data_IF_887921662029
#
_entry.id   IF_887921662029
#
_cell.length_a   1.000
_cell.length_b   1.000
_cell.length_c   1.000
_cell.angle_alpha   90.00
_cell.angle_beta   90.00
_cell.angle_gamma   90.00
#
_symmetry.space_group_name_H-M   'P 1'
#
loop_
_entity.id
_entity.type
_entity.pdbx_description
1 polymer ?
#
# COMPACT_ATOMS: atom_id res chain seq x y z
N UNK A 1 -8.49 90.13 93.85
CA UNK A 1 -8.22 89.92 92.47
C UNK A 1 -8.38 89.04 91.75
N UNK A 2 -9.62 89.06 90.60
CA UNK A 2 -10.12 88.28 90.23
C UNK A 2 -9.67 87.79 88.82
N UNK A 3 -8.84 86.70 88.81
CA UNK A 3 -8.07 86.09 87.51
C UNK A 3 -8.57 85.60 86.20
N UNK A 4 -8.44 85.25 85.41
CA UNK A 4 -9.15 84.53 84.11
C UNK A 4 -9.15 83.21 84.86
N UNK A 5 -10.48 82.67 84.81
CA UNK A 5 -11.05 81.28 85.21
C UNK A 5 -10.09 80.34 84.32
N UNK A 6 -10.17 80.33 83.43
CA UNK A 6 -9.15 79.51 82.43
C UNK A 6 -8.66 80.09 81.15
N UNK A 7 -7.85 79.31 80.26
CA UNK A 7 -7.72 79.78 78.73
C UNK A 7 -8.88 80.48 77.51
N UNK A 8 -10.25 80.35 78.35
CA UNK A 8 -11.52 81.02 77.71
C UNK A 8 -12.39 82.08 78.28
N UNK A 9 -11.68 82.32 79.41
CA UNK A 9 -12.49 83.56 80.17
C UNK A 9 -11.33 84.95 80.61
N UNK A 10 -11.79 86.23 80.47
CA UNK A 10 -10.82 87.21 80.72
C UNK A 10 -11.02 87.31 82.19
N UNK A 11 -10.36 88.13 82.75
CA UNK A 11 -10.14 88.78 84.19
C UNK A 11 -11.85 89.00 84.35
N UNK A 12 -12.29 88.86 85.34
CA UNK A 12 -13.76 89.04 85.96
C UNK A 12 -13.44 89.92 86.80
N UNK A 13 -14.73 90.91 86.86
CA UNK A 13 -15.04 92.05 87.41
C UNK A 13 -15.83 91.52 88.94
N UNK A 14 -15.24 91.81 90.57
CA UNK A 14 -15.72 91.34 91.57
C UNK A 14 -16.86 92.34 91.85
N UNK A 15 -17.84 91.44 91.95
CA UNK A 15 -18.71 91.82 92.86
C UNK A 15 -19.05 92.38 94.34
N UNK A 16 -18.74 93.67 94.59
CA UNK A 16 -18.41 93.68 96.21
C UNK A 16 -19.67 93.32 97.24
N UNK A 17 -20.98 93.33 96.48
CA UNK A 17 -22.31 92.66 97.36
C UNK A 17 -22.12 91.49 97.90
N UNK A 18 -21.47 90.34 96.89
CA UNK A 18 -21.59 89.04 96.95
C UNK A 18 -19.82 88.27 97.35
N UNK A 19 -19.27 89.19 96.91
CA UNK A 19 -18.24 88.54 96.43
C UNK A 19 -17.45 87.76 95.71
N UNK A 20 -18.53 86.97 94.93
CA UNK A 20 -18.50 86.54 93.58
C UNK A 20 -17.66 87.19 92.56
N UNK A 21 -17.05 86.54 91.75
CA UNK A 21 -16.07 87.17 90.77
C UNK A 21 -17.16 86.81 89.21
N UNK A 22 -17.01 87.97 88.17
CA UNK A 22 -17.79 87.27 86.99
C UNK A 22 -16.94 86.52 86.14
N UNK A 23 -17.37 86.11 85.39
CA UNK A 23 -16.39 84.92 84.53
C UNK A 23 -16.98 85.21 82.66
N UNK A 24 -16.27 86.29 82.48
CA UNK A 24 -16.81 86.78 80.75
C UNK A 24 -15.94 85.98 80.08
N UNK A 25 -16.36 85.42 78.86
CA UNK A 25 -15.91 84.87 77.76
C UNK A 25 -15.12 85.52 77.25
N UNK A 26 -13.95 84.83 76.53
CA UNK A 26 -13.03 85.35 75.34
C UNK A 26 -13.82 85.51 73.86
N UNK A 27 -13.45 86.48 73.26
CA UNK A 27 -14.25 86.24 71.66
C UNK A 27 -14.12 84.59 71.22
N UNK A 28 -15.17 84.50 70.61
CA UNK A 28 -15.26 83.30 69.73
C UNK A 28 -14.10 83.03 68.94
N UNK A 29 -13.44 81.47 68.85
CA UNK A 29 -12.47 81.08 67.34
C UNK A 29 -11.25 82.16 67.91
N UNK A 30 -10.58 82.16 69.52
CA UNK A 30 -9.37 82.50 70.30
C UNK A 30 -9.31 81.21 70.09
N UNK A 31 -7.45 81.48 70.00
CA UNK A 31 -6.79 80.22 70.19
C UNK A 31 -6.97 79.76 71.77
N UNK A 32 -7.05 78.79 72.04
CA UNK A 32 -6.82 77.64 73.60
C UNK A 32 -5.96 76.37 73.06
N UNK A 33 -6.18 74.93 73.87
CA UNK A 33 -5.74 73.91 74.38
C UNK A 33 -6.62 73.43 75.08
N UNK A 34 -7.34 72.16 74.30
CA UNK A 34 -8.41 71.79 75.10
C UNK A 34 -8.04 70.32 75.72
N UNK A 35 -6.44 69.99 75.47
CA UNK A 35 -5.43 69.19 76.41
C UNK A 35 -5.76 67.71 75.41
N UNK A 36 -6.30 67.74 74.04
CA UNK A 36 -6.45 66.65 73.41
C UNK A 36 -5.39 66.68 72.17
N UNK A 37 -4.67 65.81 72.44
CA UNK A 37 -3.81 66.25 71.24
C UNK A 37 -4.18 65.49 70.02
N UNK A 38 -5.12 64.68 69.89
CA UNK A 38 -6.12 64.23 68.74
C UNK A 38 -6.84 65.47 68.23
N UNK A 39 -6.59 66.89 68.63
CA UNK A 39 -7.57 67.99 67.92
C UNK A 39 -6.28 68.80 67.39
N UNK A 40 -6.89 68.89 66.16
CA UNK A 40 -5.33 70.03 65.33
C UNK A 40 -5.68 71.31 65.93
N UNK A 41 -6.77 72.01 66.05
CA UNK A 41 -7.44 73.20 66.11
C UNK A 41 -7.88 73.63 67.22
N UNK A 42 -7.73 74.01 68.33
CA UNK A 42 -8.35 74.29 69.54
C UNK A 42 -9.11 75.95 69.47
N UNK A 43 -10.37 76.10 69.74
CA UNK A 43 -10.84 77.57 69.82
C UNK A 43 -11.69 77.70 71.29
N UNK A 44 -12.06 78.47 71.44
CA UNK A 44 -12.56 79.00 72.39
C UNK A 44 -14.02 79.40 71.90
N UNK A 45 -15.41 78.44 72.50
CA UNK A 45 -17.08 78.37 71.77
C UNK A 45 -17.39 78.33 73.24
N UNK A 46 -18.65 79.66 73.24
CA UNK A 46 -19.15 79.56 74.13
C UNK A 46 -18.50 79.32 75.67
N UNK A 47 -17.44 80.02 75.68
CA UNK A 47 -16.52 79.96 77.11
C UNK A 47 -15.59 78.68 76.90
N UNK A 48 -15.59 77.49 76.21
CA UNK A 48 -15.20 76.35 76.56
C UNK A 48 -13.75 76.30 75.51
N UNK A 49 -12.84 75.57 75.72
CA UNK A 49 -12.01 75.42 74.67
C UNK A 49 -12.36 74.00 73.78
N UNK A 50 -13.07 74.90 72.72
CA UNK A 50 -13.33 73.15 72.03
C UNK A 50 -12.58 72.51 70.70
N UNK A 51 -12.28 71.90 70.67
CA UNK A 51 -10.92 71.04 69.53
C UNK A 51 -11.78 71.02 67.97
N UNK A 52 -10.95 71.16 67.61
CA UNK A 52 -12.00 70.70 66.24
C UNK A 52 -10.52 70.48 64.81
N UNK A 53 -10.94 69.44 63.55
CA UNK A 53 -10.37 69.21 62.98
C UNK A 53 -9.49 68.12 63.78
N UNK A 54 -9.95 67.00 63.67
CA UNK A 54 -9.64 65.87 64.40
C UNK A 54 -8.57 65.07 63.45
N UNK A 55 -7.45 64.86 64.18
CA UNK A 55 -6.57 63.72 63.59
C UNK A 55 -7.13 62.37 63.39
N UNK A 56 -7.00 62.54 61.76
CA UNK A 56 -7.53 61.12 60.80
C UNK A 56 -6.68 59.80 61.29
N UNK A 57 -6.73 58.82 61.93
CA UNK A 57 -6.06 57.76 61.48
C UNK A 57 -6.50 56.41 60.28
N UNK A 58 -6.21 56.84 59.27
CA UNK A 58 -6.72 55.81 58.32
C UNK A 58 -6.05 54.65 58.55
N UNK A 59 -6.35 53.35 58.11
CA UNK A 59 -6.67 51.91 58.59
C UNK A 59 -4.71 51.80 58.10
N UNK A 60 -3.64 51.19 58.54
CA UNK A 60 -2.72 51.09 58.13
C UNK A 60 -2.32 49.93 56.71
N UNK A 61 -3.34 48.74 56.73
CA UNK A 61 -3.47 48.25 55.36
C UNK A 61 -4.86 47.73 55.08
N UNK A 62 -4.93 46.81 53.88
CA UNK A 62 -5.81 45.59 54.00
C UNK A 62 -6.46 45.33 55.14
N UNK A 63 -5.79 45.08 55.97
CA UNK A 63 -6.14 43.68 57.49
C UNK A 63 -6.10 44.57 58.88
N UNK A 64 -6.34 46.11 58.21
CA UNK A 64 -6.99 46.73 60.08
C UNK A 64 -7.92 47.73 59.09
N UNK A 65 -8.41 47.85 60.43
CA UNK A 65 -9.30 49.07 60.33
C UNK A 65 -9.02 50.36 60.57
N UNK A 66 -9.75 51.95 60.71
CA UNK A 66 -9.25 53.08 61.28
C UNK A 66 -8.72 52.71 62.30
N UNK A 67 -8.03 53.53 62.69
CA UNK A 67 -7.73 53.46 64.44
C UNK A 67 -8.23 54.84 64.99
N UNK A 68 -8.31 54.81 66.68
CA UNK A 68 -8.58 56.01 67.22
C UNK A 68 -7.41 56.54 67.77
N UNK A 69 -7.06 57.70 67.22
CA UNK A 69 -6.40 58.43 67.98
C UNK A 69 -6.37 58.66 69.77
N UNK A 70 -5.10 58.62 70.19
CA UNK A 70 -5.35 58.50 71.89
C UNK A 70 -4.96 60.16 72.10
N UNK A 71 -6.18 60.72 72.64
CA UNK A 71 -5.85 62.14 73.44
C UNK A 71 -4.60 62.56 74.23
N UNK A 72 -4.29 61.51 74.99
CA UNK A 72 -2.76 61.93 75.96
C UNK A 72 -1.44 61.50 74.80
N UNK A 73 -1.01 61.34 73.91
CA UNK A 73 -0.36 61.24 73.18
C UNK A 73 -0.27 61.29 71.89
N UNK A 74 -1.40 61.30 70.98
CA UNK A 74 -1.33 61.50 69.51
C UNK A 74 -1.04 60.14 68.89
N UNK A 75 -1.43 59.13 69.28
CA UNK A 75 -1.14 57.65 68.51
C UNK A 75 -1.96 57.64 68.23
N UNK A 76 -2.12 56.82 67.23
CA UNK A 76 -3.15 56.21 66.26
C UNK A 76 -3.30 55.00 66.69
N UNK A 77 -4.14 54.44 67.41
CA UNK A 77 -4.40 52.94 67.38
C UNK A 77 -4.26 51.48 65.68
N UNK A 78 -4.19 50.27 65.53
CA UNK A 78 -4.05 49.50 64.48
C UNK A 78 -4.94 48.79 64.88
N UNK A 79 -6.37 48.53 65.04
CA UNK A 79 -6.61 47.46 65.43
C UNK A 79 -6.71 46.61 63.74
N UNK A 80 -6.60 45.25 64.24
CA UNK A 80 -6.74 43.96 63.00
C UNK A 80 -8.58 43.92 62.90
N UNK A 81 -8.35 43.40 61.48
CA UNK A 81 -9.97 43.14 61.18
C UNK A 81 -10.04 41.41 61.45
N UNK A 82 -11.36 40.98 61.75
CA UNK A 82 -11.77 39.90 61.94
C UNK A 82 -10.82 38.98 61.17
N UNK A 83 -9.91 37.79 61.46
CA UNK A 83 -9.99 36.78 60.60
C UNK A 83 -11.18 36.42 60.08
N UNK A 84 -10.54 36.25 58.16
CA UNK A 84 -11.03 35.64 57.37
C UNK A 84 -11.81 37.43 56.60
N UNK A 85 -11.64 38.08 57.11
CA UNK A 85 -11.37 39.48 56.18
C UNK A 85 -10.79 39.68 54.65
N UNK A 86 -11.85 39.97 53.52
CA UNK A 86 -11.43 40.28 52.41
C UNK A 86 -10.06 40.51 52.25
N UNK A 87 -8.84 40.68 51.40
CA UNK A 87 -7.69 41.30 51.18
C UNK A 87 -6.91 40.84 50.06
N UNK A 88 -6.59 41.32 49.64
CA UNK A 88 -5.03 40.79 48.73
C UNK A 88 -3.56 40.57 49.09
N UNK A 89 -2.69 39.41 48.89
CA UNK A 89 -1.74 39.01 49.39
C UNK A 89 -0.84 39.72 48.01
N UNK A 90 -1.19 40.40 47.00
CA UNK A 90 -0.55 40.36 45.85
C UNK A 90 -0.09 39.07 44.86
N UNK A 91 -0.49 37.57 45.38
CA UNK A 91 0.24 36.37 44.87
C UNK A 91 -0.90 36.13 43.70
N UNK A 92 -1.41 35.78 42.45
CA UNK A 92 -1.88 35.60 41.77
C UNK A 92 -1.85 34.07 41.70
N UNK A 93 -1.41 33.48 42.32
CA UNK A 93 -1.28 32.15 42.32
C UNK A 93 -2.16 31.50 43.53
N UNK A 94 -2.71 32.64 44.64
CA UNK A 94 -4.02 31.83 45.46
C UNK A 94 -5.27 32.61 45.10
N UNK A 95 -6.05 31.65 45.51
CA UNK A 95 -7.37 31.58 44.61
C UNK A 95 -8.53 32.48 46.00
N UNK A 96 -7.76 32.50 47.11
CA UNK A 96 -8.71 33.02 48.19
C UNK A 96 -7.56 33.64 49.11
N UNK A 97 -7.91 35.02 49.82
CA UNK A 97 -6.77 36.07 49.79
C UNK A 97 -7.52 36.49 51.69
N UNK A 98 -7.29 36.03 52.60
CA UNK A 98 -7.93 36.31 54.09
C UNK A 98 -6.81 37.08 54.97
N UNK A 99 -7.50 37.94 55.95
CA UNK A 99 -6.64 38.32 56.78
C UNK A 99 -6.30 37.47 57.70
N UNK A 100 -5.44 37.08 58.31
CA UNK A 100 -5.24 36.24 59.43
C UNK A 100 -4.21 36.63 60.44
N UNK A 101 -4.67 37.09 62.11
CA UNK A 101 -3.93 37.66 62.88
C UNK A 101 -3.81 39.11 62.08
N UNK A 102 -3.74 39.69 61.69
CA UNK A 102 -3.61 41.12 60.95
C UNK A 102 -2.87 41.24 59.25
N UNK A 103 -2.39 40.02 58.76
CA UNK A 103 -1.68 39.83 58.21
C UNK A 103 -2.38 39.63 57.01
N UNK A 104 -2.32 39.57 55.65
CA UNK A 104 -3.05 39.21 54.18
C UNK A 104 -2.74 38.16 54.11
N UNK A 105 -3.36 36.62 54.10
CA UNK A 105 -2.71 35.49 53.84
C UNK A 105 -3.35 34.71 52.42
N UNK A 106 -3.32 34.63 51.68
CA UNK A 106 -3.48 33.78 50.26
C UNK A 106 -3.71 32.32 50.86
N UNK A 107 -4.52 31.66 50.18
CA UNK A 107 -5.01 30.22 50.13
C UNK A 107 -5.62 29.65 49.11
N UNK A 108 -5.38 28.54 48.73
CA UNK A 108 -5.88 27.85 47.70
C UNK A 108 -5.17 28.01 46.59
N UNK A 109 -3.61 27.28 46.43
CA UNK A 109 -3.25 27.65 45.39
C UNK A 109 -3.72 27.21 44.37
N UNK A 110 -3.28 28.16 43.61
CA UNK A 110 -3.84 27.42 42.15
C UNK A 110 -2.75 26.65 41.54
N UNK A 111 -3.47 25.17 41.36
CA UNK A 111 -2.98 23.84 41.00
C UNK A 111 -2.84 23.76 39.26
N UNK A 112 -1.29 23.02 39.11
CA UNK A 112 -1.07 23.31 37.28
C UNK A 112 -1.44 21.52 37.16
N UNK A 113 -2.35 21.11 36.68
CA UNK A 113 -1.66 19.72 36.12
C UNK A 113 -1.11 19.45 35.03
N UNK A 114 -0.57 18.43 34.64
CA UNK A 114 -0.30 18.40 33.65
C UNK A 114 -1.08 18.03 32.26
N UNK A 115 -0.79 18.98 30.97
CA UNK A 115 -1.91 19.02 30.01
C UNK A 115 -1.81 17.73 29.47
N UNK A 116 -1.13 17.04 29.50
CA UNK A 116 -1.24 15.37 28.77
C UNK A 116 -0.50 14.53 28.79
N UNK A 117 0.04 13.75 28.35
CA UNK A 117 1.04 11.99 28.41
C UNK A 117 2.36 13.29 28.24
N UNK A 118 2.72 14.39 27.46
CA UNK A 118 4.13 14.87 26.83
C UNK A 118 4.15 15.80 27.99
N UNK A 119 3.64 16.44 28.71
CA UNK A 119 3.75 17.47 29.85
C UNK A 119 3.92 17.39 30.89
N UNK A 120 4.53 17.96 32.00
CA UNK A 120 5.14 17.87 33.16
C UNK A 120 3.68 18.91 33.77
N UNK A 121 3.61 18.54 35.10
CA UNK A 121 2.75 19.62 36.11
C UNK A 121 3.48 20.92 36.21
N UNK A 122 2.54 21.69 35.52
CA UNK A 122 3.39 23.42 35.50
C UNK A 122 3.32 23.52 36.96
N UNK A 123 3.83 24.91 36.64
CA UNK A 123 3.73 25.78 37.75
C UNK A 123 2.95 26.95 38.05
N UNK A 124 2.83 27.75 38.48
CA UNK A 124 2.06 28.64 38.09
C UNK A 124 2.62 30.21 38.57
N UNK A 125 2.69 30.87 37.94
CA UNK A 125 3.90 32.43 38.05
C UNK A 125 2.70 33.25 38.82
N UNK A 126 3.59 33.73 39.85
CA UNK A 126 2.86 34.82 40.98
C UNK A 126 2.55 36.11 40.45
N UNK A 127 2.57 36.57 39.70
CA UNK A 127 2.30 37.67 39.58
C UNK A 127 0.94 37.64 38.14
N UNK A 128 0.99 36.82 37.14
CA UNK A 128 -0.40 36.52 36.32
C UNK A 128 -0.99 35.63 36.60
N UNK A 129 -0.75 34.80 37.74
CA UNK A 129 -1.79 33.52 37.95
C UNK A 129 -1.91 32.47 36.68
N UNK A 130 -1.01 32.27 35.63
CA UNK A 130 -0.82 31.64 34.43
C UNK A 130 0.16 30.42 35.04
N UNK A 131 -0.12 29.27 34.67
CA UNK A 131 0.79 27.95 34.76
C UNK A 131 1.01 27.99 33.39
N UNK A 132 2.71 27.67 33.47
CA UNK A 132 3.35 27.32 33.02
C UNK A 132 3.09 25.69 32.31
N UNK A 133 3.59 25.63 30.98
CA UNK A 133 3.33 24.29 30.49
C UNK A 133 4.73 22.88 29.80
N UNK A 134 5.65 23.06 30.67
CA UNK A 134 6.28 22.30 30.54
C UNK A 134 6.32 20.98 29.62
N UNK A 135 6.98 20.31 28.25
CA UNK A 135 7.14 19.80 27.70
C UNK A 135 8.02 18.67 28.57
N UNK A 136 8.10 17.24 28.76
CA UNK A 136 8.42 16.27 28.70
C UNK A 136 9.85 16.06 27.93
N UNK A 137 10.77 15.30 28.39
CA UNK A 137 11.65 14.83 27.87
C UNK A 137 11.87 14.38 26.56
N UNK A 138 12.35 14.58 25.24
CA UNK A 138 12.25 13.69 24.17
C UNK A 138 12.21 11.85 24.57
N UNK A 139 11.63 11.35 23.71
CA UNK A 139 11.92 9.67 23.98
C UNK A 139 10.81 9.38 25.15
N UNK A 140 10.16 10.19 26.05
CA UNK A 140 9.03 9.70 26.71
C UNK A 140 8.10 9.07 26.29
N UNK A 141 7.66 7.81 26.63
CA UNK A 141 6.88 6.99 26.08
C UNK A 141 5.25 7.45 26.38
N UNK A 142 4.36 7.61 25.10
CA UNK A 142 3.25 7.92 25.15
C UNK A 142 2.38 6.94 24.36
N UNK A 143 1.26 7.24 24.10
CA UNK A 143 0.26 7.28 23.04
C UNK A 143 -0.57 8.02 22.44
N UNK A 144 -0.34 8.38 21.30
CA UNK A 144 -0.94 9.30 20.31
C UNK A 144 -2.44 8.39 19.84
N UNK A 145 -2.82 7.66 20.26
CA UNK A 145 -3.99 7.01 19.66
C UNK A 145 -4.41 6.62 18.13
N UNK A 146 -3.08 6.73 17.85
CA UNK A 146 -3.15 6.04 16.15
C UNK A 146 -2.57 4.47 15.94
N UNK A 147 -3.24 3.54 15.58
CA UNK A 147 -2.77 2.72 14.99
C UNK A 147 -1.75 2.11 13.78
N UNK A 148 -2.06 3.24 13.04
CA UNK A 148 -0.60 2.75 12.26
C UNK A 148 0.38 3.90 12.66
N UNK A 149 0.86 4.26 13.69
CA UNK A 149 1.53 4.47 14.44
C UNK A 149 2.13 3.53 15.73
N UNK A 150 3.70 3.47 15.55
CA UNK A 150 4.25 2.44 16.65
C UNK A 150 5.51 2.86 16.95
N UNK A 151 5.57 2.84 18.95
CA UNK A 151 6.83 3.29 19.47
C UNK A 151 6.57 4.87 20.01
N UNK A 152 5.28 4.88 19.77
CA UNK A 152 4.87 6.43 20.24
C UNK A 152 5.78 7.08 21.26
N UNK A 153 6.57 7.93 21.20
CA UNK A 153 7.04 8.97 22.19
C UNK A 153 6.62 10.46 21.78
N UNK A 154 7.09 11.24 23.63
CA UNK A 154 7.12 12.68 23.09
C UNK A 154 8.32 13.57 22.38
N UNK A 155 7.64 14.57 21.36
CA UNK A 155 9.22 14.96 20.81
C UNK A 155 8.63 16.36 20.51
N UNK A 156 9.22 16.98 20.98
CA UNK A 156 9.29 18.56 21.34
C UNK A 156 7.59 18.98 22.39
N UNK A 157 7.13 17.87 23.16
CA UNK A 157 5.90 18.63 23.69
C UNK A 157 4.59 17.63 22.66
N UNK A 158 4.99 16.88 21.88
CA UNK A 158 3.88 16.48 21.06
C UNK A 158 4.18 14.69 20.58
N UNK A 159 3.29 14.05 21.36
CA UNK A 159 2.87 12.53 21.57
C UNK A 159 2.95 11.98 19.59
N UNK A 160 3.81 11.52 19.38
CA UNK A 160 3.49 10.66 17.93
C UNK A 160 4.56 9.33 18.07
N UNK A 161 4.17 8.63 16.82
CA UNK A 161 5.14 7.45 16.71
C UNK A 161 5.96 7.34 15.20
N UNK A 162 6.81 6.12 15.00
CA UNK A 162 6.99 5.81 13.71
C UNK A 162 5.81 5.01 13.26
N UNK A 163 6.21 5.05 11.81
CA UNK A 163 5.05 4.89 10.66
C UNK A 163 4.77 2.95 10.82
N UNK A 164 3.79 2.32 11.26
CA UNK A 164 3.40 0.84 11.16
C UNK A 164 3.93 0.43 10.23
N UNK A 165 4.94 -0.83 9.84
CA UNK A 165 5.56 -1.32 8.76
C UNK A 165 4.36 -2.18 8.33
N UNK A 166 4.34 -2.04 6.90
CA UNK A 166 3.05 -2.80 6.53
C UNK A 166 3.31 -3.23 5.15
N UNK A 167 4.74 -3.49 4.87
CA UNK A 167 5.37 -3.50 3.70
C UNK A 167 5.10 -5.07 3.40
N UNK A 168 4.62 -6.21 4.52
CA UNK A 168 4.28 -7.54 3.96
C UNK A 168 2.54 -7.56 3.50
N UNK A 169 2.53 -6.58 3.48
CA UNK A 169 0.82 -6.45 2.57
C UNK A 169 0.86 -5.93 0.66
N UNK A 170 2.02 -5.89 1.29
CA UNK A 170 2.73 -5.30 -0.18
C UNK A 170 2.88 -6.34 -1.16
N UNK A 171 2.72 -5.83 -2.50
CA UNK A 171 3.14 -7.43 -3.99
C UNK A 171 4.01 -6.70 -4.86
N UNK A 172 3.75 -7.13 -6.26
CA UNK A 172 4.46 -6.42 -7.36
C UNK A 172 3.58 -5.19 -7.60
N UNK A 173 2.32 -5.97 -7.65
CA UNK A 173 0.83 -5.10 -7.89
C UNK A 173 -0.11 -4.23 -6.73
N UNK A 174 0.05 -4.17 -5.65
CA UNK A 174 -0.27 -3.42 -4.25
C UNK A 174 0.86 -3.17 -3.49
N UNK A 175 0.74 -2.02 -2.82
CA UNK A 175 1.44 -1.45 -1.80
C UNK A 175 0.87 -1.74 -0.48
N UNK A 176 1.61 -2.19 0.25
CA UNK A 176 1.67 -2.03 1.76
C UNK A 176 0.76 -1.05 2.49
N UNK A 177 -0.65 -0.49 2.56
CA UNK A 177 -0.69 0.71 3.24
C UNK A 177 -1.25 0.57 4.69
N UNK A 178 -1.41 1.43 6.08
CA UNK A 178 -2.18 1.64 7.26
C UNK A 178 -3.29 2.36 6.98
N UNK A 179 -4.49 1.40 7.44
CA UNK A 179 -5.54 2.34 7.67
C UNK A 179 -6.09 2.41 9.48
N UNK A 180 -5.84 3.69 9.36
CA UNK A 180 -6.21 4.46 10.54
C UNK A 180 -7.80 3.80 11.14
N UNK A 181 -9.08 3.94 10.36
CA UNK A 181 -10.26 3.99 10.34
C UNK A 181 -10.67 2.32 10.39
N UNK A 182 -9.88 1.50 9.78
CA UNK A 182 -10.31 -0.23 9.75
C UNK A 182 -9.14 -0.47 11.23
N UNK A 183 -8.08 0.01 11.90
CA UNK A 183 -6.98 -0.45 12.30
C UNK A 183 -6.67 -1.69 12.12
N UNK A 184 -5.64 -1.14 10.51
CA UNK A 184 -5.09 -2.94 9.83
C UNK A 184 -4.01 -2.19 8.69
N UNK A 185 -3.35 -3.02 8.29
CA UNK A 185 -2.44 -2.66 7.09
C UNK A 185 -3.59 -3.32 6.11
N UNK A 186 -3.64 -2.89 5.24
CA UNK A 186 -4.07 -3.61 4.00
C UNK A 186 -3.38 -3.38 2.51
N UNK A 187 -3.58 -4.21 1.64
CA UNK A 187 -3.03 -4.14 0.08
C UNK A 187 -3.98 -2.81 -0.50
N UNK A 188 -3.02 -1.83 -0.94
CA UNK A 188 -3.93 -0.83 -2.18
C UNK A 188 -3.10 -1.13 -3.08
N UNK A 189 -4.13 -1.48 -4.02
CA UNK A 189 -3.50 -1.59 -5.92
C UNK A 189 -2.63 -0.46 -6.41
N UNK A 190 -1.27 -0.51 -6.89
CA UNK A 190 -0.80 0.32 -7.74
C UNK A 190 -1.28 0.86 -8.73
N UNK A 191 -1.05 1.84 -9.26
CA UNK A 191 -1.40 2.39 -10.69
C UNK A 191 -1.62 0.76 -11.41
N UNK A 192 -2.82 1.32 -12.51
CA UNK A 192 -2.84 0.56 -13.34
C UNK A 192 -2.26 0.99 -14.56
N UNK A 193 -1.41 -0.17 -15.25
CA UNK A 193 -0.26 -0.62 -16.49
C UNK A 193 0.98 -0.25 -15.37
N UNK A 194 1.40 -0.50 -14.24
CA UNK A 194 3.18 -0.46 -13.25
C UNK A 194 3.29 -2.28 -14.05
N UNK A 195 4.45 -2.20 -14.33
CA UNK A 195 5.28 -3.35 -14.63
C UNK A 195 4.94 -4.28 -13.35
N UNK A 196 4.53 -5.84 -13.82
CA UNK A 196 4.63 -6.83 -12.70
C UNK A 196 5.25 -8.61 -13.63
N UNK A 197 5.20 -9.20 -13.53
CA UNK A 197 5.10 -10.64 -13.34
C UNK A 197 4.11 -11.37 -13.00
N UNK A 198 3.51 -12.15 -13.61
CA UNK A 198 2.63 -13.26 -13.37
C UNK A 198 3.23 -14.59 -13.53
N UNK A 199 4.68 -14.65 -13.71
CA UNK A 199 5.49 -15.84 -13.87
C UNK A 199 4.82 -16.89 -14.79
N UNK A 200 3.77 -16.16 -15.92
CA UNK A 200 3.40 -17.16 -17.05
C UNK A 200 4.55 -16.57 -17.91
N UNK A 201 5.44 -17.25 -18.92
CA UNK A 201 6.12 -16.95 -19.84
C UNK A 201 5.64 -16.97 -21.16
N UNK A 202 4.05 -16.96 -21.37
CA UNK A 202 3.57 -17.15 -22.76
C UNK A 202 3.17 -15.79 -22.79
N UNK A 203 3.12 -14.84 -21.68
CA UNK A 203 2.74 -13.69 -21.91
C UNK A 203 4.05 -12.64 -22.43
N UNK A 204 3.82 -11.80 -23.02
CA UNK A 204 5.07 -10.35 -23.20
C UNK A 204 5.11 -9.27 -22.58
N UNK A 205 3.54 -9.03 -21.59
CA UNK A 205 3.29 -7.69 -21.21
C UNK A 205 2.73 -8.03 -20.34
N UNK A 206 2.97 -8.16 -18.68
CA UNK A 206 2.37 -8.12 -17.22
C UNK A 206 2.33 -6.70 -16.63
N UNK A 207 1.02 -6.22 -16.48
CA UNK A 207 0.81 -4.96 -15.76
C UNK A 207 -0.57 -5.41 -15.35
N UNK A 208 0.16 -4.38 -13.53
CA UNK A 208 -1.19 -4.44 -12.53
C UNK A 208 -2.44 -3.91 -13.35
N UNK A 209 -3.79 -4.30 -12.83
CA UNK A 209 -4.90 -4.44 -13.31
C UNK A 209 -6.04 -4.53 -11.65
N UNK A 210 -6.31 -3.47 -10.97
CA UNK A 210 -6.99 -3.60 -10.04
C UNK A 210 -5.94 -4.22 -9.10
N UNK A 211 -4.84 -3.98 -8.75
CA UNK A 211 -4.35 -4.91 -7.71
C UNK A 211 -4.11 -5.99 -8.16
N UNK A 212 -3.89 -6.63 -9.39
CA UNK A 212 -4.06 -8.10 -9.98
C UNK A 212 -2.68 -7.79 -11.00
N UNK A 213 -1.55 -8.99 -10.86
CA UNK A 213 -0.86 -8.73 -11.97
C UNK A 213 -1.48 -9.49 -13.31
N UNK A 214 -1.56 -8.87 -14.40
CA UNK A 214 -2.97 -9.27 -15.26
C UNK A 214 -1.09 -9.18 -16.60
N UNK A 215 -0.82 -10.58 -17.31
CA UNK A 215 -0.44 -11.05 -18.38
C UNK A 215 -1.32 -10.74 -19.54
N UNK A 216 -0.57 -10.06 -20.52
CA UNK A 216 -0.96 -9.16 -21.61
C UNK A 216 -0.32 -9.69 -23.32
N UNK A 217 -0.75 -9.49 -24.65
CA UNK A 217 0.01 -9.60 -25.55
C UNK A 217 0.37 -11.26 -25.28
N UNK A 218 -0.39 -12.02 -25.55
CA UNK A 218 -0.35 -13.64 -25.32
C UNK A 218 0.96 -14.19 -26.39
N UNK A 219 1.98 -15.01 -26.08
CA UNK A 219 2.61 -15.47 -26.93
C UNK A 219 2.08 -16.51 -28.17
N UNK A 220 2.13 -16.44 -29.66
CA UNK A 220 1.66 -16.74 -30.59
C UNK A 220 2.54 -17.98 -30.87
N UNK A 221 2.40 -19.37 -30.97
CA UNK A 221 2.82 -20.45 -31.73
C UNK A 221 2.33 -20.66 -32.99
N UNK A 222 3.06 -19.99 -33.77
CA UNK A 222 2.77 -20.22 -35.26
C UNK A 222 3.48 -22.11 -35.67
N UNK A 223 2.62 -22.09 -36.53
CA UNK A 223 3.79 -23.31 -37.38
C UNK A 223 4.53 -22.99 -37.60
N UNK A 224 5.65 -24.13 -36.93
CA UNK A 224 7.00 -24.03 -37.88
C UNK A 224 7.17 -24.06 -38.96
N UNK A 225 6.88 -25.10 -39.68
CA UNK A 225 7.16 -24.40 -41.17
C UNK A 225 5.43 -25.82 -41.58
N UNK A 226 5.46 -26.05 -43.32
CA UNK A 226 4.04 -26.77 -43.57
C UNK A 226 3.94 -27.95 -42.72
N UNK A 227 5.35 -28.83 -42.32
CA UNK A 227 5.05 -29.78 -41.92
C UNK A 227 5.06 -29.88 -40.52
N UNK A 228 4.98 -28.87 -39.86
CA UNK A 228 4.35 -28.99 -38.42
C UNK A 228 3.08 -28.24 -38.13
N UNK A 229 2.40 -28.56 -37.06
CA UNK A 229 0.97 -27.72 -36.81
C UNK A 229 1.28 -26.37 -35.55
N UNK A 230 0.71 -25.66 -35.69
CA UNK A 230 0.40 -24.38 -34.91
C UNK A 230 0.93 -24.68 -33.34
N UNK A 231 1.85 -24.45 -32.26
CA UNK A 231 2.27 -24.75 -31.45
C UNK A 231 1.85 -24.12 -30.16
N UNK A 232 1.95 -25.25 -28.86
CA UNK A 232 1.77 -24.79 -27.67
C UNK A 232 2.73 -24.13 -26.88
N UNK A 233 2.20 -23.12 -26.24
CA UNK A 233 3.12 -21.88 -25.54
C UNK A 233 3.56 -22.86 -24.49
N UNK A 234 4.67 -23.01 -23.63
CA UNK A 234 5.01 -23.77 -22.37
C UNK A 234 4.87 -22.21 -21.35
N UNK A 235 4.24 -22.02 -20.06
CA UNK A 235 4.20 -21.29 -19.49
C UNK A 235 4.72 -20.78 -18.53
N UNK A 236 5.86 -21.98 -18.02
CA UNK A 236 7.22 -22.12 -17.73
C UNK A 236 8.54 -21.29 -18.50
N UNK A 237 8.55 -21.70 -19.33
CA UNK A 237 9.58 -21.04 -20.74
C UNK A 237 8.90 -19.98 -21.67
N UNK A 238 7.99 -20.18 -21.80
CA UNK A 238 7.29 -18.80 -22.83
C UNK A 238 8.06 -20.00 -24.48
N UNK A 239 8.53 -21.07 -24.23
CA UNK A 239 8.93 -21.86 -25.53
C UNK A 239 7.78 -22.18 -26.18
N UNK A 240 7.59 -22.21 -27.61
CA UNK A 240 6.80 -23.04 -28.05
C UNK A 240 7.19 -24.25 -28.83
N UNK A 241 5.63 -25.09 -28.06
CA UNK A 241 5.77 -26.92 -28.61
C UNK A 241 5.82 -26.68 -30.12
N UNK A 242 6.40 -27.02 -31.35
CA UNK A 242 5.55 -27.40 -32.58
C UNK A 242 5.13 -28.84 -32.87
N UNK A 243 4.49 -29.80 -32.77
CA UNK A 243 4.35 -30.69 -32.83
C UNK A 243 3.99 -31.15 -34.44
N UNK A 244 4.83 -32.06 -35.01
CA UNK A 244 5.10 -32.47 -36.52
C UNK A 244 3.48 -32.92 -36.67
N UNK A 245 2.84 -32.74 -37.88
CA UNK A 245 1.62 -32.78 -38.43
C UNK A 245 1.94 -34.53 -38.34
N UNK A 246 0.26 -34.61 -38.90
CA UNK A 246 0.25 -36.12 -39.37
C UNK A 246 1.32 -36.56 -40.34
N UNK A 247 1.78 -37.75 -40.27
CA UNK A 247 2.85 -38.21 -41.25
C UNK A 247 2.11 -37.66 -42.74
N UNK A 248 2.89 -37.37 -43.86
CA UNK A 248 2.11 -37.18 -45.28
C UNK A 248 2.59 -38.29 -45.76
N UNK A 249 1.74 -39.48 -45.66
CA UNK A 249 1.45 -40.42 -46.66
C UNK A 249 -0.25 -40.52 -47.28
N UNK A 250 -0.21 -40.78 -48.32
CA UNK A 250 -1.04 -40.71 -49.14
C UNK A 250 -1.76 -42.05 -49.43
N UNK A 251 -0.99 -43.28 -48.31
CA UNK A 251 -1.37 -44.42 -48.87
C UNK A 251 -1.12 -45.41 -50.31
N UNK A 252 0.01 -44.21 -51.21
CA UNK A 252 0.26 -44.95 -52.08
C UNK A 252 1.67 -45.68 -51.97
N UNK A 253 1.84 -46.95 -52.02
CA UNK A 253 3.24 -47.67 -52.00
C UNK A 253 4.02 -47.13 -53.03
N UNK A 254 3.95 -46.96 -53.84
CA UNK A 254 4.25 -46.10 -55.43
C UNK A 254 5.04 -44.67 -54.97
N UNK A 255 4.98 -44.29 -54.24
CA UNK A 255 5.55 -42.65 -53.64
C UNK A 255 6.77 -42.95 -51.96
N UNK A 256 7.82 -42.40 -52.52
CA UNK A 256 8.22 -41.88 -51.14
C UNK A 256 7.61 -40.86 -50.73
N UNK A 257 6.55 -41.05 -49.66
CA UNK A 257 6.06 -39.71 -48.96
C UNK A 257 7.14 -39.14 -47.97
N UNK A 258 7.27 -37.79 -48.57
CA UNK A 258 8.39 -37.04 -47.28
C UNK A 258 7.48 -35.52 -47.55
N UNK A 259 8.12 -35.07 -46.25
CA UNK A 259 7.46 -33.43 -45.76
C UNK A 259 8.34 -32.59 -46.12
N UNK A 260 8.51 -31.92 -47.23
CA UNK A 260 9.08 -30.71 -47.26
C UNK A 260 8.92 -29.51 -46.10
N UNK A 261 9.45 -28.88 -45.31
CA UNK A 261 9.17 -27.71 -45.21
C UNK A 261 8.54 -26.67 -45.83
N UNK A 262 9.19 -26.31 -46.85
CA UNK A 262 8.43 -25.32 -47.28
C UNK A 262 7.00 -26.24 -48.89
N UNK A 263 6.86 -26.51 -49.53
CA UNK A 263 5.83 -26.87 -50.01
C UNK A 263 5.54 -27.99 -49.29
N UNK A 264 5.52 -28.31 -47.90
CA UNK A 264 4.36 -29.39 -47.25
C UNK A 264 4.55 -30.88 -47.50
N UNK A 265 3.34 -31.16 -47.58
CA UNK A 265 3.71 -32.91 -48.13
C UNK A 265 3.73 -33.01 -49.55
N UNK A 266 5.28 -33.51 -49.65
CA UNK A 266 5.44 -34.23 -51.29
C UNK A 266 5.64 -35.60 -51.32
N UNK A 267 5.15 -35.79 -52.66
CA UNK A 267 4.32 -37.28 -52.64
C UNK A 267 5.87 -37.49 -54.36
N UNK A 268 6.95 -38.27 -53.72
CA UNK A 268 7.92 -38.42 -55.16
C UNK A 268 7.92 -40.11 -55.47
N UNK A 269 7.69 -39.75 -56.99
CA UNK A 269 7.65 -41.62 -57.62
C UNK A 269 8.70 -42.13 -57.29
N UNK A 270 8.48 -43.36 -56.24
CA UNK A 270 9.56 -44.49 -55.89
C UNK A 270 10.62 -44.64 -57.57
N UNK A 271 11.81 -44.70 -57.71
CA UNK A 271 12.62 -44.99 -58.81
C UNK A 271 13.43 -46.12 -58.78
N UNK A 272 13.87 -46.56 -60.22
CA UNK A 272 14.75 -47.94 -60.68
C UNK A 272 13.77 -49.20 -59.75
N UNK A 273 14.51 -50.07 -59.49
CA UNK A 273 13.96 -51.51 -58.59
C UNK A 273 11.95 -51.30 -57.92
N UNK A 274 12.42 -50.08 -57.02
CA UNK A 274 11.20 -50.13 -56.52
C UNK A 274 9.72 -49.31 -57.14
N UNK A 275 10.07 -48.88 -58.16
CA UNK A 275 9.44 -48.39 -58.73
C UNK A 275 8.44 -49.11 -59.73
N UNK A 276 9.10 -50.84 -60.62
CA UNK A 276 9.06 -51.75 -60.77
C UNK A 276 8.32 -52.89 -59.92
N UNK A 277 8.76 -52.93 -58.68
CA UNK A 277 7.82 -53.77 -57.97
C UNK A 277 7.08 -52.77 -57.08
N UNK A 278 6.71 -51.50 -57.16
CA UNK A 278 5.17 -50.91 -56.54
C UNK A 278 4.67 -51.37 -57.58
N UNK A 279 4.82 -51.22 -58.95
CA UNK A 279 3.67 -51.39 -60.14
C UNK A 279 3.09 -52.81 -60.09
N UNK A 280 3.65 -53.88 -59.42
CA UNK A 280 3.36 -55.29 -59.19
C UNK A 280 2.66 -55.47 -57.89
N UNK A 281 2.51 -54.41 -57.14
CA UNK A 281 1.48 -54.44 -56.38
C UNK A 281 0.44 -53.39 -55.94
N UNK A 282 0.53 -52.70 -57.15
CA UNK A 282 -0.44 -50.72 -56.86
C UNK A 282 -1.83 -51.18 -56.62
N UNK A 283 -2.41 -50.46 -56.03
CA UNK A 283 -3.64 -50.65 -55.57
C UNK A 283 -4.84 -50.36 -57.15
N UNK A 284 -4.41 -50.12 -58.04
CA UNK A 284 -4.91 -50.35 -59.36
C UNK A 284 -5.58 -51.40 -60.07
N UNK A 285 -4.86 -52.76 -59.08
CA UNK A 285 -5.19 -54.15 -58.49
C UNK A 285 -6.47 -54.14 -58.23
N UNK A 286 -6.97 -53.67 -57.15
CA UNK A 286 -8.29 -53.82 -56.43
C UNK A 286 -9.16 -54.23 -57.33
N UNK A 287 -9.18 -53.32 -58.29
CA UNK A 287 -10.21 -53.20 -59.51
C UNK A 287 -10.39 -54.91 -59.69
N UNK A 288 -9.30 -55.09 -59.72
CA UNK A 288 -8.85 -56.99 -60.38
C UNK A 288 -9.02 -57.78 -59.31
N UNK A 289 -9.74 -57.74 -58.36
CA UNK A 289 -9.94 -58.86 -56.95
C UNK A 289 -11.08 -59.84 -57.11
N UNK A 290 -10.81 -60.67 -57.90
CA UNK A 290 -9.46 -61.73 -57.85
C UNK A 290 -8.99 -61.33 -59.13
N UNK A 291 -7.24 -61.85 -58.92
CA UNK A 291 -6.36 -61.83 -60.15
C UNK A 291 -6.61 -63.12 -60.83
N UNK A 292 -6.62 -63.16 -62.02
CA UNK A 292 -6.23 -64.65 -62.32
C UNK A 292 -5.07 -65.54 -61.86
N UNK A 293 -5.37 -66.48 -61.22
CA UNK A 293 -4.25 -67.38 -60.80
C UNK A 293 -2.61 -67.48 -61.48
N UNK A 294 -2.67 -67.54 -63.44
CA UNK A 294 -1.79 -67.90 -63.53
C UNK A 294 -1.31 -66.19 -63.79
N UNK A 295 -1.62 -65.02 -63.70
CA UNK A 295 -1.03 -63.62 -64.02
C UNK A 295 -0.65 -63.51 -62.55
N UNK A 296 -1.47 -63.97 -61.09
CA UNK A 296 -0.58 -63.74 -59.88
C UNK A 296 0.36 -64.29 -59.39
N UNK A 297 0.97 -66.02 -60.08
CA UNK A 297 1.54 -66.46 -60.54
C UNK A 297 2.69 -65.82 -60.98
N UNK A 298 2.51 -65.60 -61.87
CA UNK A 298 3.20 -64.93 -63.16
C UNK A 298 4.20 -63.38 -62.31
N UNK A 299 3.26 -62.64 -61.65
CA UNK A 299 4.06 -61.76 -60.76
C UNK A 299 4.60 -62.22 -59.50
N UNK A 300 4.63 -63.29 -58.85
CA UNK A 300 4.84 -63.62 -57.60
C UNK A 300 6.21 -64.23 -57.88
N UNK A 301 6.58 -65.06 -59.40
CA UNK A 301 7.67 -65.42 -59.78
C UNK A 301 8.60 -64.53 -59.92
N UNK A 302 7.88 -63.65 -60.67
CA UNK A 302 9.18 -62.18 -61.15
C UNK A 302 9.53 -61.45 -59.96
N UNK A 303 8.86 -61.09 -58.67
CA UNK A 303 9.46 -60.70 -57.98
C UNK A 303 10.29 -61.58 -56.80
N UNK A 304 10.02 -62.67 -56.96
CA UNK A 304 11.25 -63.74 -56.23
C UNK A 304 12.45 -63.70 -57.11
N UNK A 305 12.16 -63.66 -58.07
CA UNK A 305 13.63 -63.27 -59.06
C UNK A 305 14.25 -61.98 -58.91
N UNK A 306 13.44 -60.91 -58.76
CA UNK A 306 14.30 -59.34 -58.46
C UNK A 306 14.45 -59.37 -57.09
N UNK A 307 14.09 -60.20 -56.01
CA UNK A 307 14.67 -60.41 -54.71
C UNK A 307 15.54 -61.46 -54.57
N UNK A 308 16.26 -62.62 -55.25
CA UNK A 308 17.02 -63.25 -55.82
C UNK A 308 18.62 -61.87 -56.58
N UNK A 309 17.58 -61.37 -57.18
CA UNK A 309 18.12 -60.19 -58.21
C UNK A 309 19.14 -59.25 -57.44
N UNK A 310 18.87 -58.90 -56.05
CA UNK A 310 18.80 -57.75 -55.08
C UNK A 310 20.45 -58.37 -53.88
N UNK A 311 20.05 -59.67 -53.86
CA UNK A 311 21.07 -60.35 -53.12
C UNK A 311 22.10 -61.07 -53.29
N UNK A 312 22.11 -61.18 -54.79
CA UNK A 312 23.45 -61.59 -55.73
C UNK A 312 24.64 -61.04 -55.77
N UNK A 313 25.60 -61.04 -55.44
CA UNK A 313 26.99 -60.46 -55.44
C UNK A 313 27.72 -60.45 -57.27
N UNK A 314 26.82 -61.09 -57.85
CA UNK A 314 27.13 -61.78 -59.13
C UNK A 314 26.45 -60.72 -59.49
N UNK A 315 26.94 -59.82 -60.67
CA UNK A 315 26.31 -59.05 -61.59
C UNK A 315 25.67 -59.99 -62.87
N UNK A 316 26.16 -60.54 -63.81
CA UNK A 316 25.91 -60.97 -64.33
C UNK A 316 24.33 -62.11 -64.15
N UNK A 317 24.57 -62.63 -62.76
CA UNK A 317 23.58 -63.40 -62.29
C UNK A 317 22.53 -62.71 -62.17
N UNK A 318 22.75 -61.06 -61.39
CA UNK A 318 22.01 -59.98 -61.31
C UNK A 318 20.95 -60.11 -62.60
N UNK A 319 22.21 -59.78 -63.87
CA UNK A 319 21.25 -59.27 -65.11
C UNK A 319 20.36 -60.29 -66.01
N UNK A 320 20.75 -61.24 -65.23
CA UNK A 320 19.85 -62.56 -66.16
C UNK A 320 18.39 -62.54 -65.35
N UNK A 321 18.38 -62.29 -63.75
CA UNK A 321 17.37 -62.60 -62.93
C UNK A 321 16.46 -61.08 -63.47
N UNK A 322 17.09 -60.44 -63.67
CA UNK A 322 16.18 -59.03 -64.22
C UNK A 322 15.43 -59.39 -65.76
N UNK A 323 16.49 -60.11 -66.07
CA UNK A 323 15.68 -60.79 -67.62
C UNK A 323 14.32 -61.21 -67.49
N UNK A 324 14.86 -62.33 -67.08
CA UNK A 324 13.85 -63.46 -66.41
C UNK A 324 12.73 -62.57 -66.09
N UNK A 325 12.71 -62.09 -65.03
CA UNK A 325 11.17 -61.03 -64.37
C UNK A 325 10.76 -59.98 -65.22
N UNK A 326 11.50 -59.52 -65.88
CA UNK A 326 10.73 -58.87 -67.58
C UNK A 326 9.83 -59.39 -68.02
N UNK A 327 10.82 -60.76 -68.48
CA UNK A 327 10.31 -61.30 -69.62
C UNK A 327 8.33 -62.17 -69.05
N UNK A 328 9.07 -62.64 -67.67
CA UNK A 328 7.36 -63.08 -66.90
C UNK A 328 6.41 -62.44 -67.31
N UNK A 329 6.65 -60.58 -66.57
CA UNK A 329 5.83 -59.77 -66.66
C UNK A 329 5.30 -59.20 -67.67
N UNK A 330 5.86 -59.37 -69.15
CA UNK A 330 5.18 -59.17 -70.13
C UNK A 330 4.39 -60.20 -70.84
N UNK A 331 4.88 -61.34 -70.47
CA UNK A 331 4.08 -62.21 -70.82
C UNK A 331 2.82 -62.55 -69.83
N UNK A 332 2.76 -61.97 -68.65
CA UNK A 332 1.50 -61.73 -68.07
C UNK A 332 0.58 -60.66 -68.39
N UNK A 333 1.12 -59.66 -68.55
CA UNK A 333 0.24 -58.27 -69.63
C UNK A 333 -0.30 -58.13 -70.63
N UNK A 334 0.50 -59.46 -71.65
CA UNK A 334 -0.13 -59.90 -73.09
C UNK A 334 -1.27 -61.02 -72.47
N UNK A 335 -1.02 -61.79 -71.38
CA UNK A 335 -2.11 -63.15 -70.76
C UNK A 335 -3.45 -62.07 -70.25
N UNK A 336 -3.43 -60.64 -69.70
CA UNK A 336 -4.32 -60.03 -69.02
C UNK A 336 -5.08 -59.39 -70.31
N UNK A 337 -4.35 -58.52 -71.65
CA UNK A 337 -5.34 -58.04 -72.44
C UNK A 337 -5.40 -59.06 -73.78
N UNK A 338 -5.30 -60.43 -73.76
CA UNK A 338 -5.82 -61.58 -74.17
C UNK A 338 -6.81 -61.83 -73.05
N UNK A 339 -7.20 -61.71 -71.99
CA UNK A 339 -8.89 -62.03 -71.68
C UNK A 339 -9.64 -60.89 -71.20
N UNK A 340 -9.06 -59.62 -71.42
CA UNK A 340 -9.93 -59.27 -71.76
C UNK A 340 -10.74 -58.78 -73.29
N UNK A 341 -9.88 -58.87 -73.95
CA UNK A 341 -10.69 -59.34 -75.54
C UNK A 341 -11.26 -60.56 -75.31
N UNK A 342 -11.25 -61.43 -75.09
CA UNK A 342 -11.93 -62.50 -74.77
C UNK A 342 -13.36 -62.43 -73.53
N UNK A 343 -13.19 -61.32 -72.98
CA UNK A 343 -14.18 -60.95 -72.02
C UNK A 343 -14.28 -61.54 -70.67
N UNK A 344 -13.35 -62.33 -70.33
CA UNK A 344 -13.07 -62.72 -69.06
C UNK A 344 -12.36 -62.08 -68.18
N UNK A 345 -11.80 -60.71 -68.41
CA UNK A 345 -12.14 -59.83 -67.50
C UNK A 345 -12.94 -58.12 -68.04
N UNK A 346 -12.95 -58.01 -66.87
CA UNK A 346 -13.53 -56.56 -67.75
C UNK A 346 -12.88 -55.77 -68.29
N UNK A 347 -12.77 -54.44 -69.35
CA UNK A 347 -12.15 -53.65 -69.92
C UNK A 347 -10.91 -52.88 -69.24
N UNK A 348 -11.78 -52.54 -67.86
CA UNK A 348 -10.94 -51.98 -67.07
C UNK A 348 -9.40 -52.69 -66.31
N UNK A 349 -10.32 -53.96 -65.63
CA UNK A 349 -9.33 -54.71 -64.94
C UNK A 349 -8.39 -55.08 -65.83
N UNK A 350 -8.69 -55.78 -67.41
CA UNK A 350 -7.80 -56.25 -68.07
C UNK A 350 -6.71 -55.14 -68.55
N UNK A 351 -7.01 -54.01 -68.84
CA UNK A 351 -6.34 -52.83 -69.10
C UNK A 351 -5.71 -51.81 -68.04
N UNK A 352 -5.65 -52.59 -66.98
CA UNK A 352 -5.37 -52.43 -65.16
C UNK A 352 -3.81 -53.31 -65.29
N UNK A 353 -4.32 -54.10 -65.41
CA UNK A 353 -3.24 -55.57 -65.36
C UNK A 353 -2.35 -55.15 -66.61
N UNK A 354 -2.68 -55.38 -67.55
CA UNK A 354 -1.81 -55.28 -69.25
C UNK A 354 -1.06 -54.14 -69.30
N UNK A 355 -1.32 -53.20 -68.76
CA UNK A 355 -0.49 -51.58 -68.48
C UNK A 355 0.27 -51.31 -67.33
N UNK A 356 -0.31 -52.05 -66.20
CA UNK A 356 1.15 -51.94 -65.17
C UNK A 356 2.43 -53.20 -65.34
N UNK A 357 1.55 -54.06 -65.44
CA UNK A 357 3.00 -55.40 -65.76
C UNK A 357 3.33 -55.17 -66.84
N UNK A 358 2.93 -54.44 -67.67
CA UNK A 358 3.96 -53.85 -68.82
C UNK A 358 5.27 -53.10 -68.66
N UNK A 359 4.53 -51.88 -67.86
CA UNK A 359 5.00 -50.72 -67.34
C UNK A 359 6.39 -51.27 -66.66
N UNK A 360 5.97 -52.43 -65.48
CA UNK A 360 6.58 -53.02 -64.75
C UNK A 360 7.50 -53.76 -65.23
N UNK A 361 7.38 -54.38 -66.21
CA UNK A 361 8.47 -55.21 -67.64
C UNK A 361 8.92 -54.35 -68.28
N UNK A 362 9.22 -53.14 -68.72
CA UNK A 362 9.84 -51.96 -69.22
C UNK A 362 10.91 -51.55 -68.35
N UNK A 363 10.19 -51.21 -67.03
CA UNK A 363 11.51 -50.32 -66.23
C UNK A 363 12.31 -51.64 -65.62
N UNK A 364 11.90 -52.77 -65.64
CA UNK A 364 12.77 -53.75 -65.30
C UNK A 364 13.94 -54.37 -66.17
N UNK A 365 13.36 -54.35 -67.34
CA UNK A 365 14.38 -54.30 -68.75
C UNK A 365 15.29 -52.90 -68.68
N UNK A 366 14.84 -52.02 -68.37
CA UNK A 366 15.91 -50.60 -68.61
C UNK A 366 16.52 -51.04 -67.21
N UNK A 367 16.51 -51.22 -66.47
CA UNK A 367 17.18 -51.79 -64.89
C UNK A 367 18.48 -52.56 -65.35
N UNK A 368 17.80 -53.56 -66.21
CA UNK A 368 18.99 -54.54 -66.69
C UNK A 368 20.30 -53.96 -67.66
N UNK A 369 19.39 -52.96 -68.15
CA UNK A 369 20.59 -52.17 -69.15
C UNK A 369 21.50 -51.38 -68.28
N UNK A 370 20.75 -51.31 -67.55
CA UNK A 370 22.20 -50.17 -66.02
C UNK A 370 22.89 -50.88 -65.63
N UNK A 371 22.78 -51.98 -65.13
CA UNK A 371 23.75 -53.27 -64.73
C UNK A 371 24.39 -53.68 -65.70
#
# INVERSE_FOLDING_TARGET
MCTALDQCHVAGTCDPASGTCSTPSKTEGTACNDGNVCTQTDTCQAGTCTGSNPVVCPALDQCHDAGTCNPANGVCSTPAKPNGSACTDGDACTQTDTCQAGACVGTSPVVCPTSDQCHDAGSCNSVTGICSNPSKADGVACDDGLFCTVSDACSAGVCGGTARDCSLFGDQCNDGTCNEAAGQCEPTPKPDGTACSDSDGCTQTDTCTTGLCVGANPVVCAPQDACHKAGVCDSSTGSCSNPSAAPCDDGDLCTTDTCDPTAGCVFQPVSGLAAATCLMISPAFDVCRPIPPAIAAAIAQAQNRLTLAGVTSSFIRARQLYGQASHLLKQAARRAGKLGKARHLSPTCAGALSRNLFDASSRIAQLRQTL
#
